data_IF_892957400763
#
_entry.id   IF_892957400763
#
_cell.length_a   1.000
_cell.length_b   1.000
_cell.length_c   1.000
_cell.angle_alpha   90.00
_cell.angle_beta   90.00
_cell.angle_gamma   90.00
#
_symmetry.space_group_name_H-M   'P 1'
#
loop_
_entity.id
_entity.type
_entity.pdbx_description
1 polymer ?
#
# COMPACT_ATOMS: atom_id res chain seq x y z
N UNK A 1 11.17 -9.04 8.97
CA UNK A 1 9.72 -8.84 8.10
C UNK A 1 8.69 -9.46 7.63
N UNK A 2 7.52 -9.78 8.19
CA UNK A 2 6.61 -10.66 8.84
C UNK A 2 6.47 -11.67 8.03
N UNK A 3 5.78 -11.12 6.76
CA UNK A 3 5.66 -11.73 5.41
C UNK A 3 6.68 -12.63 5.12
N UNK A 4 7.98 -12.52 4.82
CA UNK A 4 8.80 -12.87 4.60
C UNK A 4 9.63 -14.31 5.37
N UNK A 5 9.09 -14.27 6.93
CA UNK A 5 9.19 -15.27 7.95
C UNK A 5 8.14 -16.23 7.62
N UNK A 6 6.37 -15.63 7.44
CA UNK A 6 5.60 -16.90 7.43
C UNK A 6 5.89 -17.44 6.15
N UNK A 7 6.43 -17.05 4.93
CA UNK A 7 6.77 -17.66 3.42
C UNK A 7 7.46 -18.89 3.77
N UNK A 8 8.39 -18.35 4.55
CA UNK A 8 9.82 -19.51 4.72
C UNK A 8 8.88 -20.68 6.11
N UNK A 9 8.42 -20.08 7.23
CA UNK A 9 7.04 -21.51 8.03
C UNK A 9 6.19 -21.87 7.28
N UNK A 10 5.79 -21.59 6.38
CA UNK A 10 4.52 -22.14 5.79
C UNK A 10 4.73 -21.94 4.37
N UNK A 11 5.65 -22.97 3.66
CA UNK A 11 5.60 -22.75 1.86
C UNK A 11 4.10 -22.74 1.50
N UNK A 12 3.30 -23.44 1.39
CA UNK A 12 1.73 -23.45 1.34
C UNK A 12 1.15 -22.37 1.16
N UNK A 13 1.51 -21.78 1.98
CA UNK A 13 0.73 -20.14 2.38
C UNK A 13 1.45 -19.13 1.56
N UNK A 14 1.12 -18.34 0.43
CA UNK A 14 1.44 -17.64 -0.39
C UNK A 14 1.06 -16.35 0.61
N UNK A 15 2.14 -15.58 0.92
CA UNK A 15 2.36 -14.59 1.69
C UNK A 15 3.16 -13.17 1.16
N UNK A 16 2.30 -12.01 0.51
CA UNK A 16 2.86 -11.09 -0.23
C UNK A 16 2.39 -9.92 0.80
N UNK A 17 3.61 -8.99 0.60
CA UNK A 17 3.85 -7.53 1.36
C UNK A 17 3.03 -6.22 0.72
N UNK A 18 2.09 -5.69 0.80
CA UNK A 18 1.83 -4.84 -0.37
C UNK A 18 1.52 -3.06 0.43
N UNK A 19 2.65 -2.24 -0.41
CA UNK A 19 2.30 -0.89 0.17
C UNK A 19 1.61 -0.26 -0.70
N UNK A 20 0.59 0.02 -0.75
CA UNK A 20 -0.43 0.62 -1.44
C UNK A 20 -0.52 1.91 -1.87
N UNK A 21 0.82 2.50 -1.69
CA UNK A 21 0.97 3.91 -1.68
C UNK A 21 -0.14 4.96 -0.83
N UNK A 22 0.13 6.41 -1.10
CA UNK A 22 -0.31 7.51 -0.65
C UNK A 22 -2.00 7.94 -1.22
N UNK A 23 -3.08 7.19 -0.29
CA UNK A 23 -4.61 6.59 -0.69
C UNK A 23 -5.51 7.94 -0.25
N UNK A 24 -6.22 8.35 -1.18
CA UNK A 24 -7.40 9.13 -0.79
C UNK A 24 -8.26 8.80 0.66
N UNK A 25 -8.09 8.66 1.56
CA UNK A 25 -9.00 7.77 2.55
C UNK A 25 -8.71 8.62 3.80
N UNK A 26 -10.43 8.22 4.58
CA UNK A 26 -10.44 9.03 6.10
C UNK A 26 -9.03 8.84 7.22
N UNK A 27 -8.36 7.31 6.40
CA UNK A 27 -6.47 7.87 7.18
C UNK A 27 -6.11 8.87 6.96
N UNK A 28 -6.10 8.91 6.12
CA UNK A 28 -4.96 10.72 5.08
C UNK A 28 -5.60 12.06 5.70
N UNK A 29 -6.82 12.08 5.63
CA UNK A 29 -7.99 12.93 6.23
C UNK A 29 -7.46 12.61 7.49
N UNK A 30 -7.36 11.77 8.23
CA UNK A 30 -7.30 12.02 10.09
C UNK A 30 -6.10 12.77 10.14
N UNK A 31 -4.83 11.91 9.41
CA UNK A 31 -3.43 12.40 9.31
C UNK A 31 -3.37 14.33 9.05
N UNK A 32 -4.61 14.69 8.31
CA UNK A 32 -4.26 16.30 7.85
C UNK A 32 -4.99 16.77 8.67
N UNK A 33 -6.30 16.38 9.60
CA UNK A 33 -6.88 17.37 10.17
C UNK A 33 -6.28 16.87 11.65
N UNK A 34 -5.61 15.86 12.50
CA UNK A 34 -5.33 15.48 13.72
C UNK A 34 -4.23 15.40 14.18
N UNK A 35 -3.04 15.72 12.76
CA UNK A 35 -1.64 15.71 12.83
C UNK A 35 -1.24 17.11 13.07
N UNK A 36 -2.26 18.05 12.88
CA UNK A 36 -1.79 19.24 13.44
C UNK A 36 -0.83 19.55 14.84
N UNK A 37 0.02 20.17 14.89
CA UNK A 37 0.50 20.23 16.30
C UNK A 37 1.30 18.95 17.02
N UNK A 38 0.81 18.09 16.34
CA UNK A 38 1.22 16.56 16.88
C UNK A 38 2.35 15.56 16.36
N UNK A 39 2.33 16.14 14.70
CA UNK A 39 3.89 15.61 13.85
C UNK A 39 4.50 16.45 13.13
N UNK A 40 5.76 16.06 13.40
CA UNK A 40 6.49 17.42 12.89
C UNK A 40 6.15 17.95 11.46
N UNK A 41 6.35 19.50 11.73
CA UNK A 41 5.95 20.22 10.89
C UNK A 41 5.98 20.07 9.28
N UNK A 42 7.37 19.85 8.79
CA UNK A 42 7.45 19.37 7.39
C UNK A 42 6.73 18.16 6.64
N UNK A 43 6.65 16.93 7.73
CA UNK A 43 5.38 16.02 8.05
C UNK A 43 4.09 16.17 7.25
N UNK A 44 3.64 16.64 8.05
CA UNK A 44 2.63 17.05 8.23
C UNK A 44 1.67 17.77 6.89
N UNK A 45 2.77 18.83 6.48
CA UNK A 45 2.60 19.67 4.90
C UNK A 45 2.65 18.93 4.32
N UNK A 46 3.76 18.02 4.26
CA UNK A 46 3.48 16.96 2.82
C UNK A 46 2.10 16.29 2.64
N UNK A 47 1.75 15.69 3.97
CA UNK A 47 0.38 15.02 3.41
C UNK A 47 -0.88 16.02 3.59
N UNK A 48 -0.47 17.04 3.98
CA UNK A 48 -1.55 18.67 3.50
C UNK A 48 -1.74 19.19 1.96
N UNK A 49 0.12 18.91 1.42
CA UNK A 49 0.04 18.97 0.08
C UNK A 49 -0.41 17.82 -0.88
N UNK A 50 -0.38 16.40 -0.59
CA UNK A 50 -0.63 15.13 -1.43
C UNK A 50 -2.04 15.60 -1.49
N UNK A 51 -2.82 15.92 -0.87
CA UNK A 51 -4.22 16.42 -0.85
C UNK A 51 -4.13 17.96 -2.05
N UNK A 52 -4.06 18.77 -1.53
CA UNK A 52 -4.15 19.90 -2.42
C UNK A 52 -3.23 20.16 -3.95
N UNK A 53 -2.34 18.97 -3.97
CA UNK A 53 -2.31 18.87 -5.51
C UNK A 53 -2.63 17.75 -6.25
N UNK A 54 -3.73 17.12 -5.00
CA UNK A 54 -4.67 16.00 -5.87
C UNK A 54 -3.44 14.84 -6.59
N UNK A 55 -2.62 14.76 -5.78
CA UNK A 55 -1.39 13.34 -5.67
C UNK A 55 -2.08 12.29 -5.23
N UNK A 56 -3.09 12.40 -4.39
CA UNK A 56 -3.88 11.08 -3.59
C UNK A 56 -4.28 9.92 -4.62
N UNK A 57 -3.76 9.10 -4.38
CA UNK A 57 -4.43 7.52 -5.42
C UNK A 57 -5.72 7.64 -5.08
N UNK A 58 -6.56 7.11 -6.09
CA UNK A 58 -8.09 6.84 -6.00
C UNK A 58 -7.84 5.17 -5.22
N UNK A 59 -8.64 5.02 -3.72
CA UNK A 59 -8.19 3.92 -3.01
C UNK A 59 -8.70 2.65 -4.11
N UNK A 60 -9.28 2.56 -5.33
CA UNK A 60 -9.71 1.31 -6.11
C UNK A 60 -8.24 0.97 -6.98
N UNK A 61 -7.42 2.09 -7.06
CA UNK A 61 -6.27 1.45 -8.13
C UNK A 61 -5.44 0.62 -7.17
N UNK A 62 -4.73 0.76 -5.63
CA UNK A 62 -3.95 -0.36 -4.96
C UNK A 62 -5.39 -1.11 -4.32
N UNK A 63 -6.53 -1.14 -4.50
CA UNK A 63 -7.62 -2.21 -3.78
C UNK A 63 -8.06 -3.22 -4.89
N UNK A 64 -7.72 -2.65 -6.56
CA UNK A 64 -7.78 -3.58 -7.02
C UNK A 64 -6.62 -4.55 -7.32
N UNK A 65 -5.05 -4.21 -7.28
CA UNK A 65 -4.11 -5.19 -7.33
C UNK A 65 -4.27 -5.93 -5.98
N UNK A 66 -4.52 -5.69 -4.77
CA UNK A 66 -4.73 -6.72 -3.65
C UNK A 66 -5.70 -7.42 -3.74
N UNK A 67 -7.47 -7.12 -4.93
CA UNK A 67 -8.07 -7.92 -4.70
C UNK A 67 -7.47 -9.22 -5.75
N UNK A 68 -7.23 -8.46 -6.92
CA UNK A 68 -6.18 -9.88 -8.10
C UNK A 68 -5.64 -10.47 -7.45
N UNK A 69 -4.44 -10.26 -6.46
CA UNK A 69 -3.11 -10.89 -5.78
C UNK A 69 -3.97 -11.99 -4.85
N UNK A 70 -5.22 -11.89 -4.19
CA UNK A 70 -5.76 -12.41 -3.17
C UNK A 70 -6.64 -13.35 -4.00
N UNK A 71 -6.06 -13.51 -5.13
CA UNK A 71 -7.40 -14.89 -5.98
C UNK A 71 -6.28 -15.54 -6.40
N UNK A 72 -5.33 -14.53 -6.97
CA UNK A 72 -4.28 -15.17 -8.36
C UNK A 72 -2.82 -15.17 -8.09
N UNK A 73 -2.21 -14.75 -6.76
CA UNK A 73 -0.66 -14.50 -6.52
C UNK A 73 -0.23 -16.03 -6.87
N UNK A 74 0.91 -15.21 -7.57
CA UNK A 74 1.33 -16.52 -7.77
C UNK A 74 2.18 -16.92 -6.63
N UNK A 75 3.09 -18.67 -6.46
CA UNK A 75 3.52 -18.45 -4.95
C UNK A 75 5.20 -18.03 -5.49
N UNK A 76 5.68 -17.71 -7.09
CA UNK A 76 6.62 -17.04 -7.13
C UNK A 76 7.18 -15.95 -6.23
N UNK A 77 6.43 -15.25 -6.00
CA UNK A 77 6.33 -14.25 -5.21
C UNK A 77 6.34 -14.20 -3.38
N UNK A 78 6.27 -15.62 -3.16
CA UNK A 78 5.78 -15.67 -1.55
C UNK A 78 6.92 -14.57 -1.08
N UNK A 79 6.42 -14.25 0.15
CA UNK A 79 7.58 -13.79 1.14
C UNK A 79 7.87 -12.22 0.50
N UNK A 80 7.62 -11.90 -0.36
CA UNK A 80 8.29 -10.61 -0.90
C UNK A 80 7.16 -9.22 -0.67
N UNK A 81 7.75 -8.16 -0.64
CA UNK A 81 7.60 -7.07 -0.19
C UNK A 81 7.31 -6.30 -1.79
N UNK A 82 6.14 -5.74 -2.21
CA UNK A 82 6.00 -4.41 -3.32
C UNK A 82 5.65 -3.56 -2.76
N UNK A 83 5.60 -2.17 -3.82
CA UNK A 83 4.51 -1.02 -4.03
C UNK A 83 3.28 -1.60 -5.02
N UNK A 84 1.95 -1.40 -4.58
CA UNK A 84 1.13 -1.48 -5.65
C UNK A 84 1.25 -1.53 -7.42
N UNK A 85 2.31 -0.85 -7.63
CA UNK A 85 2.94 -0.34 -8.76
C UNK A 85 4.03 -0.56 -8.92
N UNK A 86 4.85 -1.74 -8.50
CA UNK A 86 5.84 -2.33 -9.05
C UNK A 86 5.96 -3.27 -9.91
N UNK A 87 6.72 -3.33 -11.71
CA UNK A 87 6.49 -3.43 -12.89
C UNK A 87 6.06 -4.97 -12.91
N UNK A 88 6.36 -5.72 -11.82
CA UNK A 88 5.77 -7.25 -11.19
C UNK A 88 4.46 -8.00 -11.17
N UNK A 89 3.83 -6.32 -10.95
CA UNK A 89 2.22 -6.23 -10.54
C UNK A 89 1.69 -5.89 -11.33
N UNK A 90 2.32 -5.70 -12.97
CA UNK A 90 1.41 -4.93 -13.44
C UNK A 90 0.40 -5.66 -14.30
N UNK A 91 0.16 -7.05 -14.18
CA UNK A 91 -1.03 -8.02 -14.49
C UNK A 91 -2.30 -7.89 -13.13
N UNK A 92 -1.73 -7.28 -12.58
CA UNK A 92 -2.89 -7.18 -11.07
C UNK A 92 -3.28 -6.20 -11.31
N UNK A 93 -2.89 -4.65 -11.62
CA UNK A 93 -3.41 -3.63 -12.15
C UNK A 93 -4.79 -3.50 -13.15
N UNK A 94 -5.37 -2.41 -12.90
CA UNK A 94 -6.40 -2.25 -13.79
C UNK A 94 -6.09 -1.49 -14.97
#
# INVERSE_FOLDING_TARGET
>A
MFGETLAKEEPEVTTVSIRPGVVDTEMQSAIRTKGVGNMVPDQHAKFVNYHTSKELLHPDEPGHVIASLSVKAPNSINGRFFSWNDEELKEHRK
#
